data_IF_074828801736
#
_entry.id   IF_074828801736
#
_cell.length_a   1.000
_cell.length_b   1.000
_cell.length_c   1.000
_cell.angle_alpha   90.00
_cell.angle_beta   90.00
_cell.angle_gamma   90.00
#
_symmetry.space_group_name_H-M   'P 1'
#
loop_
_entity.id
_entity.type
_entity.pdbx_description
1 polymer ?
#
# COMPACT_ATOMS: atom_id res chain seq x y z
N UNK A 1 42.54 23.98 32.05
CA UNK A 1 41.69 23.93 30.18
C UNK A 1 40.18 23.00 30.77
N UNK A 2 39.23 23.72 30.03
CA UNK A 2 38.09 23.25 30.87
C UNK A 2 37.42 21.86 30.45
N UNK A 3 37.16 21.57 31.92
CA UNK A 3 36.17 19.85 31.74
C UNK A 3 34.76 20.30 31.46
N UNK A 4 34.60 20.12 30.39
CA UNK A 4 33.13 20.19 29.54
C UNK A 4 31.95 19.32 30.28
N UNK A 5 31.46 19.58 30.77
CA UNK A 5 30.36 19.06 31.62
C UNK A 5 29.35 18.54 30.13
N UNK A 6 29.29 17.54 30.20
CA UNK A 6 28.69 16.34 29.18
C UNK A 6 27.71 16.53 29.76
N UNK A 7 26.47 17.37 28.97
CA UNK A 7 25.23 17.90 28.97
C UNK A 7 24.36 16.76 29.23
N UNK A 8 23.89 15.91 29.87
CA UNK A 8 22.87 14.74 30.28
C UNK A 8 21.81 15.52 29.48
N UNK A 9 21.31 15.24 28.25
CA UNK A 9 20.22 16.16 27.92
C UNK A 9 19.10 16.13 28.89
N UNK A 10 18.73 16.63 29.34
CA UNK A 10 17.55 17.02 30.27
C UNK A 10 15.91 16.80 29.22
N UNK A 11 15.55 16.01 29.10
CA UNK A 11 14.40 15.33 28.61
C UNK A 11 13.30 16.13 29.52
N UNK A 12 12.89 16.87 28.54
CA UNK A 12 11.43 17.81 29.33
C UNK A 12 10.11 17.01 29.07
N UNK A 13 9.65 16.71 29.99
CA UNK A 13 8.65 15.76 30.00
C UNK A 13 7.71 15.88 29.00
N UNK A 14 7.39 16.65 28.42
CA UNK A 14 6.76 17.60 27.02
C UNK A 14 7.56 16.63 25.79
N UNK A 15 8.84 16.82 25.85
CA UNK A 15 9.91 16.19 24.67
C UNK A 15 9.54 14.64 24.26
N UNK A 16 9.50 14.17 25.89
CA UNK A 16 9.45 12.87 26.54
C UNK A 16 8.01 12.13 25.44
N UNK A 17 7.08 12.64 25.95
CA UNK A 17 5.49 12.19 25.53
C UNK A 17 5.30 12.59 23.64
N UNK A 18 5.67 13.51 23.68
CA UNK A 18 5.65 13.78 21.94
C UNK A 18 6.32 12.34 21.36
N UNK A 19 7.68 12.29 21.82
CA UNK A 19 7.94 11.28 21.08
C UNK A 19 7.43 10.02 21.02
N UNK A 20 7.04 9.54 22.60
CA UNK A 20 6.55 8.39 22.68
C UNK A 20 5.10 8.55 21.70
N UNK A 21 4.34 9.30 21.41
CA UNK A 21 3.12 10.07 20.82
C UNK A 21 3.61 9.38 19.24
N UNK A 22 4.68 9.69 18.78
CA UNK A 22 5.44 9.61 17.62
C UNK A 22 5.71 8.23 17.21
N UNK A 23 6.41 7.72 18.28
CA UNK A 23 6.87 6.01 18.21
C UNK A 23 5.07 5.27 18.47
N UNK A 24 4.17 5.97 18.85
CA UNK A 24 2.76 5.04 19.04
C UNK A 24 2.08 5.00 17.26
N UNK A 25 2.29 6.01 17.00
CA UNK A 25 1.98 6.66 15.74
C UNK A 25 2.55 5.76 14.34
N UNK A 26 4.22 5.55 14.87
CA UNK A 26 4.54 5.03 13.54
C UNK A 26 4.87 3.51 13.82
N UNK A 27 4.58 2.76 15.42
CA UNK A 27 4.04 1.57 15.13
C UNK A 27 2.31 1.34 14.81
N UNK A 28 1.66 2.29 14.99
CA UNK A 28 0.36 1.72 13.99
C UNK A 28 0.36 1.79 12.88
N UNK A 29 1.30 2.88 12.35
CA UNK A 29 1.11 2.73 10.84
C UNK A 29 1.87 1.23 10.23
N UNK A 30 3.09 1.15 10.91
CA UNK A 30 3.88 -0.11 10.22
C UNK A 30 2.42 -1.38 10.45
N UNK A 31 2.37 -1.65 11.88
CA UNK A 31 0.75 -2.73 12.20
C UNK A 31 -0.07 -2.71 10.95
N UNK A 32 -0.49 -1.37 10.71
CA UNK A 32 -1.33 -1.45 9.73
C UNK A 32 -0.94 -1.60 8.07
N UNK A 33 0.12 -1.57 7.81
CA UNK A 33 0.99 -1.80 6.00
C UNK A 33 1.31 -3.90 6.51
N UNK A 34 1.51 -4.25 7.98
CA UNK A 34 1.77 -5.46 8.20
C UNK A 34 0.55 -6.50 7.65
N UNK A 35 -0.81 -5.56 8.22
CA UNK A 35 -1.88 -6.65 7.71
C UNK A 35 -2.33 -5.96 7.21
N UNK A 36 -2.38 -5.50 6.50
CA UNK A 36 -3.20 -4.91 4.31
C UNK A 36 -2.25 -6.45 3.42
N UNK A 37 -3.39 -6.90 3.27
CA UNK A 37 -3.36 -8.10 2.33
C UNK A 37 -3.50 -7.40 0.70
N UNK A 38 -1.84 -7.34 0.19
CA UNK A 38 -1.50 -6.46 -0.61
C UNK A 38 -0.96 -7.73 -2.19
N UNK A 39 -2.04 -7.80 -3.43
CA UNK A 39 -1.43 -9.21 -4.19
C UNK A 39 0.30 -8.70 -4.61
N UNK A 40 1.30 -10.31 -4.42
CA UNK A 40 2.53 -10.28 -4.82
C UNK A 40 2.32 -9.60 -6.47
N UNK A 41 1.67 -9.19 -7.24
CA UNK A 41 2.38 -8.82 -8.46
C UNK A 41 1.46 -7.89 -8.16
N UNK A 42 2.02 -6.51 -9.31
CA UNK A 42 0.99 -5.22 -9.89
C UNK A 42 0.47 -5.91 -11.33
N UNK A 43 -0.19 -5.94 -11.70
CA UNK A 43 -0.51 -6.24 -13.26
C UNK A 43 -0.77 -5.06 -13.97
N UNK A 44 0.03 -4.75 -14.99
CA UNK A 44 0.20 -3.91 -15.71
C UNK A 44 -0.13 -4.26 -17.63
N UNK A 45 -1.08 -3.79 -18.05
CA UNK A 45 -1.49 -3.75 -19.46
C UNK A 45 -0.26 -3.27 -20.46
N UNK A 46 -0.20 -4.37 -21.45
CA UNK A 46 0.62 -3.60 -22.59
C UNK A 46 0.46 -1.97 -23.07
N UNK A 47 -0.59 -1.39 -22.33
CA UNK A 47 -0.67 0.14 -22.37
C UNK A 47 -0.18 0.78 -21.31
N UNK A 48 0.31 0.11 -20.86
CA UNK A 48 1.12 0.45 -19.12
C UNK A 48 -0.59 1.16 -18.37
N UNK A 49 -1.72 0.62 -18.31
CA UNK A 49 -2.51 0.86 -17.46
C UNK A 49 -2.44 -0.45 -16.47
N UNK A 50 -2.06 0.12 -15.17
CA UNK A 50 -2.55 -0.77 -13.66
C UNK A 50 -3.83 -1.24 -13.95
N UNK A 51 -3.93 -2.83 -13.55
CA UNK A 51 -5.33 -3.26 -13.90
C UNK A 51 -5.26 -4.88 -12.66
N UNK A 52 -5.92 -4.47 -11.76
CA UNK A 52 -5.69 -5.24 -10.35
C UNK A 52 -6.72 -6.61 -10.16
N UNK A 53 -7.72 -6.55 -11.43
CA UNK A 53 -8.84 -7.68 -11.53
C UNK A 53 -7.97 -8.90 -11.49
N UNK A 54 -6.71 -9.17 -12.22
CA UNK A 54 -6.77 -10.62 -12.03
C UNK A 54 -5.61 -10.93 -11.36
N UNK A 55 -5.14 -10.30 -9.95
CA UNK A 55 -4.97 -10.47 -8.52
C UNK A 55 -6.10 -11.53 -7.76
N UNK A 56 -7.62 -11.55 -7.94
CA UNK A 56 -8.37 -12.66 -7.44
C UNK A 56 -8.52 -12.94 -8.91
N UNK A 57 -9.14 -12.59 -10.19
CA UNK A 57 -9.03 -13.31 -11.18
C UNK A 57 -8.35 -13.93 -12.05
N UNK A 58 -7.42 -15.17 -11.27
CA UNK A 58 -6.37 -15.73 -11.96
C UNK A 58 -6.65 -16.70 -13.12
N UNK A 59 -7.73 -17.22 -13.41
CA UNK A 59 -7.68 -18.70 -13.96
C UNK A 59 -9.04 -18.00 -15.51
N UNK A 60 -9.33 -16.58 -15.62
CA UNK A 60 -9.91 -16.17 -16.27
C UNK A 60 -9.36 -15.83 -17.63
N UNK A 61 -9.96 -16.57 -18.95
CA UNK A 61 -9.24 -16.59 -20.06
C UNK A 61 -10.11 -16.29 -21.06
N UNK A 62 -9.77 -15.20 -21.44
CA UNK A 62 -10.41 -14.58 -22.95
C UNK A 62 -9.56 -15.15 -24.12
N UNK A 63 -10.74 -14.58 -25.25
CA UNK A 63 -9.66 -15.10 -26.78
C UNK A 63 -8.16 -13.78 -26.64
N UNK A 64 -7.74 -14.49 -27.81
CA UNK A 64 -6.46 -13.45 -27.80
C UNK A 64 -6.64 -12.30 -28.37
N UNK A 65 -7.73 -11.47 -28.81
CA UNK A 65 -8.44 -10.29 -29.22
C UNK A 65 -8.11 -9.33 -28.27
N UNK A 66 -9.09 -10.43 -27.33
CA UNK A 66 -9.50 -9.77 -25.38
C UNK A 66 -8.46 -10.00 -24.43
N UNK A 67 -7.37 -10.72 -24.88
CA UNK A 67 -6.29 -10.57 -23.72
C UNK A 67 -6.25 -9.44 -22.34
N UNK A 68 -6.90 -9.98 -21.40
CA UNK A 68 -6.48 -8.74 -19.82
C UNK A 68 -5.35 -8.19 -19.46
N UNK A 69 -4.57 -8.92 -19.93
CA UNK A 69 -2.97 -8.61 -20.02
C UNK A 69 -2.63 -7.25 -21.02
N UNK A 70 -3.67 -7.53 -21.94
CA UNK A 70 -3.47 -6.00 -23.55
C UNK A 70 -4.01 -5.30 -22.76
N UNK A 71 -5.59 -5.67 -22.89
CA UNK A 71 -6.75 -4.61 -22.80
C UNK A 71 -7.11 -3.83 -20.99
N UNK A 72 -7.07 -5.07 -20.54
CA UNK A 72 -7.73 -4.53 -18.70
C UNK A 72 -8.66 -5.37 -19.28
N UNK A 73 -9.35 -5.83 -17.95
CA UNK A 73 -10.55 -5.75 -17.53
C UNK A 73 -12.04 -4.82 -17.32
N UNK A 74 -10.91 -3.69 -16.55
CA UNK A 74 -11.82 -2.47 -16.19
C UNK A 74 -12.68 -1.67 -17.11
N UNK A 75 -11.59 -1.91 -18.38
CA UNK A 75 -12.35 -1.17 -19.89
C UNK A 75 -13.39 -1.60 -20.14
N UNK A 76 -13.87 -2.67 -20.47
CA UNK A 76 -15.21 -3.66 -20.64
C UNK A 76 -16.16 -3.81 -18.89
N UNK A 77 -15.61 -4.06 -18.61
CA UNK A 77 -16.38 -5.16 -17.01
C UNK A 77 -17.23 -3.69 -15.84
N UNK A 78 -15.62 -2.14 -15.85
CA UNK A 78 -16.38 -1.17 -15.09
C UNK A 78 -16.05 -1.09 -14.07
N UNK A 79 -15.34 -2.02 -13.71
CA UNK A 79 -15.06 -1.95 -12.23
C UNK A 79 -13.93 -0.96 -11.71
N UNK A 80 -13.59 -1.08 -10.11
CA UNK A 80 -12.02 0.15 -9.97
C UNK A 80 -11.11 -1.10 -10.62
N UNK A 81 -10.35 -0.44 -11.36
CA UNK A 81 -8.98 -1.41 -11.80
C UNK A 81 -7.84 -1.30 -10.38
N UNK A 82 -7.88 -0.38 -9.59
CA UNK A 82 -6.79 -0.12 -8.43
C UNK A 82 -7.05 -0.57 -7.32
N UNK A 83 -8.36 -0.93 -7.45
CA UNK A 83 -8.98 -1.50 -6.20
C UNK A 83 -8.09 -3.18 -5.81
N UNK A 84 -7.93 -3.12 -4.74
CA UNK A 84 -6.97 -4.41 -4.18
C UNK A 84 -7.80 -5.32 -3.13
N UNK A 85 -9.26 -4.49 -2.73
CA UNK A 85 -10.58 -5.46 -2.33
C UNK A 85 -11.70 -6.11 -3.41
N UNK A 86 -12.27 -6.47 -2.91
CA UNK A 86 -13.36 -6.80 -3.80
C UNK A 86 -14.54 -5.98 -3.48
N UNK A 87 -14.55 -5.47 -2.24
CA UNK A 87 -16.02 -4.35 -2.18
C UNK A 87 -15.45 -3.31 -2.73
N UNK A 88 -14.19 -2.43 -2.99
CA UNK A 88 -13.85 -1.23 -3.90
C UNK A 88 -13.68 -1.33 -5.10
N UNK A 89 -13.15 -2.53 -5.85
CA UNK A 89 -13.64 -2.95 -7.05
C UNK A 89 -14.81 -3.08 -7.66
N UNK A 90 -15.81 -3.84 -7.16
CA UNK A 90 -16.80 -3.85 -7.31
C UNK A 90 -18.07 -2.92 -7.07
N UNK A 91 -17.98 -1.47 -6.83
CA UNK A 91 -19.06 -0.87 -6.60
C UNK A 91 -19.93 0.01 -7.61
#
# INVERSE_FOLDING_TARGET
MTNKKMDNGSWTPRKQLFLLLLLLIVAILIGRELLTDRPDQVHITTSGRIDMCLSCHKDEKLDPAHDPRVIGCASCHLGDALAINKEEAHK
#
